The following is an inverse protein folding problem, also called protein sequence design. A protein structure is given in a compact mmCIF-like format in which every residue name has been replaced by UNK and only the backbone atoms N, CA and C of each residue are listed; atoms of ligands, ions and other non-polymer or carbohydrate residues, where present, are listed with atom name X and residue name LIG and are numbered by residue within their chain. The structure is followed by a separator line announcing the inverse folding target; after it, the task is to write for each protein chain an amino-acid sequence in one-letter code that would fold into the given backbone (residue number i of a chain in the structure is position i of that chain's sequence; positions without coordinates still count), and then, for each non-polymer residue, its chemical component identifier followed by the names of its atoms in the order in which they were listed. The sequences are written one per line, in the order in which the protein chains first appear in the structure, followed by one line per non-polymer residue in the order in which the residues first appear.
data_IF_679799487323
#
_entry.id   IF_679799487323
#
_cell.length_a   1.000
_cell.length_b   1.000
_cell.length_c   1.000
_cell.angle_alpha   90.00
_cell.angle_beta   90.00
_cell.angle_gamma   90.00
#
_symmetry.space_group_name_H-M   'P 1'
#
loop_
_entity.id
_entity.type
_entity.pdbx_description
1 polymer ?
#
# COMPACT_ATOMS: atom_id res chain seq x y z
N UNK A 1 -31.54 44.77 33.60
CA UNK A 1 -30.50 44.44 32.08
C UNK A 1 -29.81 43.23 32.96
N UNK A 2 -29.41 42.42 32.52
CA UNK A 2 -28.44 41.29 32.96
C UNK A 2 -27.50 41.43 32.49
N UNK A 3 -26.06 41.69 32.97
CA UNK A 3 -24.91 41.36 31.91
C UNK A 3 -24.68 39.86 32.29
N UNK A 4 -24.45 39.56 31.05
CA UNK A 4 -24.33 38.02 31.00
C UNK A 4 -22.03 38.47 30.87
N UNK A 5 -21.77 38.25 31.69
CA UNK A 5 -20.62 37.72 32.19
C UNK A 5 -19.57 36.34 31.45
N UNK A 6 -19.21 37.22 30.37
CA UNK A 6 -18.34 36.21 29.46
C UNK A 6 -17.33 36.07 30.27
N UNK A 7 -17.22 34.31 30.51
CA UNK A 7 -15.85 33.75 30.93
C UNK A 7 -15.02 33.20 30.09
N UNK A 8 -13.97 33.75 29.91
CA UNK A 8 -12.60 33.85 28.72
C UNK A 8 -12.25 32.95 29.35
N UNK A 9 -11.57 32.02 28.22
CA UNK A 9 -10.76 31.04 28.96
C UNK A 9 -9.53 30.96 29.58
N UNK A 10 -9.15 30.65 30.66
CA UNK A 10 -8.05 30.74 31.28
C UNK A 10 -6.87 29.99 30.41
N UNK A 11 -5.51 30.58 30.88
CA UNK A 11 -4.71 30.14 29.71
C UNK A 11 -4.04 28.52 30.47
N UNK A 12 -4.32 28.64 32.11
CA UNK A 12 -3.96 27.29 32.78
C UNK A 12 -4.93 26.17 31.87
N UNK A 13 -6.60 26.18 31.59
CA UNK A 13 -7.39 25.36 30.84
C UNK A 13 -6.55 25.30 29.53
N UNK A 14 -6.09 25.78 28.79
CA UNK A 14 -5.37 26.01 26.93
C UNK A 14 -4.56 24.81 27.36
N UNK A 15 -3.53 25.34 28.69
CA UNK A 15 -2.00 24.38 28.86
C UNK A 15 -2.24 23.11 28.98
N UNK A 16 -3.85 22.61 30.15
CA UNK A 16 -4.08 21.36 30.55
C UNK A 16 -4.72 20.91 29.24
N UNK A 17 -5.44 21.30 28.38
CA UNK A 17 -6.31 21.05 27.13
C UNK A 17 -4.91 19.98 26.53
N UNK A 18 -4.21 21.32 25.94
CA UNK A 18 -2.85 20.87 25.33
C UNK A 18 -1.91 19.44 25.50
N UNK A 19 -1.54 19.71 27.17
CA UNK A 19 -1.14 18.47 27.57
C UNK A 19 -1.68 17.22 27.19
N UNK A 20 -3.10 16.97 27.18
CA UNK A 20 -3.99 15.83 27.09
C UNK A 20 -3.95 15.49 26.10
N UNK A 21 -4.35 16.39 24.89
CA UNK A 21 -4.08 16.10 23.39
C UNK A 21 -2.57 15.54 23.14
N UNK A 22 -1.24 16.40 23.75
CA UNK A 22 -0.16 15.78 23.36
C UNK A 22 0.02 14.25 24.01
N UNK A 23 -0.45 13.68 25.34
CA UNK A 23 -0.52 12.65 25.64
C UNK A 23 -0.90 11.24 24.74
N UNK A 24 -2.54 11.90 24.38
CA UNK A 24 -3.17 11.02 23.46
C UNK A 24 -2.65 11.26 22.01
N UNK A 25 -1.86 11.84 21.37
CA UNK A 25 -1.48 12.29 20.07
C UNK A 25 -0.30 10.52 20.23
N UNK A 26 0.83 10.99 21.44
CA UNK A 26 1.55 10.26 21.57
C UNK A 26 1.49 8.81 21.35
N UNK A 27 0.05 8.80 21.66
CA UNK A 27 -0.44 6.45 21.45
C UNK A 27 -0.66 6.31 20.38
N UNK A 28 -1.43 7.40 19.35
CA UNK A 28 -2.16 7.24 18.08
C UNK A 28 -1.05 7.53 17.56
N UNK A 29 0.13 8.09 16.75
CA UNK A 29 0.89 8.72 15.76
C UNK A 29 1.23 6.89 16.04
N UNK A 30 1.90 6.67 16.53
CA UNK A 30 2.64 5.13 15.35
C UNK A 30 2.11 3.96 15.27
N UNK A 31 1.00 4.04 15.74
CA UNK A 31 -0.36 2.67 15.37
C UNK A 31 -0.81 3.44 14.30
N UNK A 32 -1.26 4.49 13.94
CA UNK A 32 -1.63 5.02 12.41
C UNK A 32 -0.50 4.55 11.16
N UNK A 33 0.77 5.37 11.38
CA UNK A 33 1.55 4.67 10.18
C UNK A 33 1.91 2.99 9.69
N UNK A 34 1.69 2.34 10.80
CA UNK A 34 1.26 0.57 10.35
C UNK A 34 0.12 0.63 9.88
N UNK A 35 -0.79 1.24 10.05
CA UNK A 35 -2.49 0.91 9.41
C UNK A 35 -2.60 1.95 8.01
N UNK A 36 -1.59 2.56 7.59
CA UNK A 36 -1.83 3.36 6.54
C UNK A 36 -0.68 2.33 5.67
N UNK A 37 0.39 2.16 6.02
CA UNK A 37 1.34 1.09 5.40
C UNK A 37 0.43 -0.24 5.25
N UNK A 38 -0.13 -0.68 5.87
CA UNK A 38 -0.38 -1.73 5.40
C UNK A 38 -1.99 -1.62 4.90
N UNK A 39 -2.85 -0.51 4.96
CA UNK A 39 -3.79 -0.17 3.33
C UNK A 39 -2.93 -0.02 2.31
N UNK A 40 -1.79 0.51 2.01
CA UNK A 40 -0.80 0.76 0.86
C UNK A 40 -0.75 -0.61 0.54
N UNK A 41 0.17 -1.42 1.33
CA UNK A 41 0.50 -2.89 0.61
C UNK A 41 -0.96 -3.91 0.06
N UNK A 42 -1.98 -3.48 0.92
CA UNK A 42 -3.00 -4.08 0.19
C UNK A 42 -4.07 -4.03 -0.89
N UNK A 43 -3.51 -2.03 -1.14
CA UNK A 43 -3.85 -1.54 -2.71
C UNK A 43 -3.11 -2.01 -3.41
N UNK A 44 -1.92 -2.42 -3.28
CA UNK A 44 -0.95 -3.13 -4.00
C UNK A 44 -0.75 -4.46 -4.54
N UNK A 45 -1.62 -4.88 -3.77
CA UNK A 45 -2.05 -6.53 -3.67
C UNK A 45 -3.07 -6.61 -4.77
N UNK A 46 -3.97 -5.62 -4.97
CA UNK A 46 -5.21 -5.64 -5.46
C UNK A 46 -4.62 -4.95 -6.96
N UNK A 47 -3.72 -4.16 -6.90
CA UNK A 47 -3.62 -3.81 -8.09
C UNK A 47 -2.73 -4.79 -9.07
N UNK A 48 -1.89 -5.80 -8.11
CA UNK A 48 -1.38 -6.92 -8.53
C UNK A 48 -2.48 -8.11 -9.53
N UNK A 49 -3.18 -7.97 -8.65
CA UNK A 49 -4.49 -9.10 -9.30
C UNK A 49 -4.89 -7.94 -10.96
N UNK A 50 -4.81 -6.94 -10.56
CA UNK A 50 -5.71 -6.07 -11.99
C UNK A 50 -4.86 -6.09 -12.85
N UNK A 51 -3.70 -6.02 -12.93
CA UNK A 51 -2.31 -6.26 -13.71
C UNK A 51 -2.67 -8.05 -14.36
N UNK A 52 -2.54 -8.85 -13.37
CA UNK A 52 -2.70 -10.08 -14.01
C UNK A 52 -4.27 -10.46 -14.51
N UNK A 53 -5.36 -9.86 -14.61
CA UNK A 53 -6.25 -9.88 -14.91
C UNK A 53 -5.93 -9.21 -16.51
N UNK A 54 -5.32 -7.97 -16.93
CA UNK A 54 -5.22 -7.48 -17.86
C UNK A 54 -4.28 -8.61 -18.66
N UNK A 55 -3.19 -8.89 -18.26
CA UNK A 55 -2.38 -9.90 -18.95
C UNK A 55 -3.18 -11.38 -19.30
N UNK A 56 -4.03 -11.87 -18.70
CA UNK A 56 -4.93 -13.04 -19.01
C UNK A 56 -6.09 -12.31 -20.18
N UNK A 57 -6.41 -11.22 -20.48
CA UNK A 57 -6.93 -10.52 -21.26
C UNK A 57 -6.49 -10.50 -22.58
N UNK A 58 -5.54 -9.72 -22.35
CA UNK A 58 -4.14 -9.28 -23.27
C UNK A 58 -4.28 -10.87 -24.30
N UNK A 59 -3.71 -11.69 -23.17
CA UNK A 59 -3.29 -13.24 -23.66
C UNK A 59 -4.45 -13.82 -24.65
N UNK A 60 -5.78 -13.86 -24.18
CA UNK A 60 -7.00 -14.50 -24.45
C UNK A 60 -7.31 -13.77 -26.17
N UNK A 61 -6.85 -12.58 -26.56
CA UNK A 61 -7.52 -11.56 -27.43
C UNK A 61 -6.17 -11.05 -28.29
N UNK A 62 -5.21 -11.41 -27.77
CA UNK A 62 -3.69 -10.80 -29.05
C UNK A 62 -2.55 -11.80 -28.55
N UNK A 63 -1.52 -12.23 -29.61
CA UNK A 63 -0.52 -12.70 -29.90
C UNK A 63 0.68 -11.58 -30.69
N UNK A 64 1.98 -11.70 -30.04
CA UNK A 64 2.66 -12.85 -28.96
C UNK A 64 2.09 -12.71 -27.54
N UNK A 65 2.08 -13.93 -26.71
CA UNK A 65 1.34 -13.53 -25.50
C UNK A 65 2.50 -12.77 -24.43
N UNK A 66 1.89 -12.84 -23.76
CA UNK A 66 2.67 -11.69 -22.62
C UNK A 66 3.70 -12.76 -21.24
N UNK A 67 4.52 -13.40 -21.29
CA UNK A 67 5.14 -14.06 -20.53
C UNK A 67 6.26 -13.65 -19.79
N UNK A 68 6.50 -14.30 -18.97
CA UNK A 68 7.84 -13.31 -18.10
C UNK A 68 7.72 -12.75 -16.86
N UNK A 69 8.93 -11.72 -16.53
CA UNK A 69 8.72 -10.82 -15.84
C UNK A 69 7.92 -9.43 -16.07
N UNK A 70 6.97 -8.96 -15.46
CA UNK A 70 6.24 -7.36 -15.63
C UNK A 70 7.76 -6.32 -15.46
N UNK A 71 7.80 -5.79 -16.33
CA UNK A 71 8.43 -4.64 -16.66
C UNK A 71 7.34 -2.98 -17.35
N UNK A 72 8.69 -2.30 -17.18
CA UNK A 72 7.28 -0.80 -17.49
C UNK A 72 7.35 -1.24 -19.57
N UNK A 73 7.76 -2.01 -19.70
CA UNK A 73 7.50 -2.23 -21.44
C UNK A 73 6.41 -2.97 -21.44
N UNK A 74 6.31 -3.65 -20.72
CA UNK A 74 4.57 -4.93 -20.57
C UNK A 74 4.01 -3.87 -19.91
N UNK A 75 4.02 -3.52 -19.12
CA UNK A 75 2.51 -2.38 -18.50
C UNK A 75 2.31 -1.11 -19.33
N UNK A 76 3.44 -0.90 -20.48
CA UNK A 76 3.13 0.44 -21.44
C UNK A 76 2.36 -0.27 -22.80
N UNK A 77 2.49 -1.94 -22.38
CA UNK A 77 2.03 -2.64 -23.78
C UNK A 77 0.72 -2.53 -23.42
N UNK A 78 -0.11 -3.02 -22.12
CA UNK A 78 -1.04 -2.98 -21.76
C UNK A 78 -2.33 -2.05 -22.06
N UNK A 79 -1.17 -1.03 -21.29
CA UNK A 79 -2.41 0.46 -21.27
C UNK A 79 -2.63 0.67 -22.58
N UNK A 80 -1.23 0.54 -24.08
CA UNK A 80 -1.96 1.25 -25.25
C UNK A 80 -2.86 -0.18 -25.92
N UNK A 81 -2.48 -1.13 -25.45
CA UNK A 81 -3.80 -2.19 -25.85
C UNK A 81 -5.11 -1.13 -25.23
N UNK A 82 -5.74 -1.01 -24.35
CA UNK A 82 -6.71 -0.63 -23.57
C UNK A 82 -7.10 -1.21 -22.64
N UNK A 83 -6.13 -2.39 -21.83
CA UNK A 83 -6.27 -3.21 -20.78
C UNK A 83 -6.12 -2.16 -19.33
N UNK A 84 -4.93 -1.32 -19.51
CA UNK A 84 -4.67 -0.74 -18.33
C UNK A 84 -4.96 0.72 -18.29
N UNK A 85 -5.72 1.44 -16.79
CA UNK A 85 -5.88 3.05 -17.40
C UNK A 85 -4.68 3.34 -17.08
N UNK A 86 -3.99 3.06 -16.43
CA UNK A 86 -2.58 3.53 -16.17
C UNK A 86 -1.26 3.15 -16.91
N UNK A 87 -0.09 3.92 -17.62
CA UNK A 87 0.42 3.51 -18.38
C UNK A 87 1.55 2.25 -17.91
N UNK A 88 1.97 3.09 -16.30
CA UNK A 88 3.08 2.24 -15.52
C UNK A 88 2.65 1.97 -14.51
N UNK A 89 1.60 1.63 -13.62
CA UNK A 89 1.06 1.76 -12.34
C UNK A 89 2.19 0.78 -11.66
N UNK A 90 2.81 1.72 -10.57
CA UNK A 90 4.09 1.52 -9.72
C UNK A 90 2.78 1.10 -8.33
N UNK A 91 4.06 -0.30 -7.27
CA UNK A 91 3.89 -0.06 -5.94
C UNK A 91 3.49 0.77 -5.07
N UNK A 92 2.77 1.14 -4.22
CA UNK A 92 2.93 2.64 -3.25
C UNK A 92 3.52 2.15 -2.03
N UNK A 93 4.06 0.91 -1.85
CA UNK A 93 4.63 0.45 -0.67
C UNK A 93 5.48 0.57 -0.88
N UNK A 94 6.42 1.33 -0.11
CA UNK A 94 8.07 1.77 0.34
C UNK A 94 8.88 0.70 -0.62
N UNK A 95 9.85 0.92 -1.42
CA UNK A 95 10.87 -0.02 -1.94
C UNK A 95 10.21 -1.71 -2.75
N UNK A 96 8.63 -1.52 -2.67
CA UNK A 96 8.33 -2.87 -3.29
C UNK A 96 8.58 -2.48 -4.80
N UNK A 97 8.44 -3.72 -5.41
CA UNK A 97 8.27 -3.57 -7.07
C UNK A 97 7.44 -4.87 -7.46
N UNK A 98 6.56 -4.79 -8.67
CA UNK A 98 5.54 -5.67 -9.47
C UNK A 98 6.87 -7.19 -9.60
N UNK A 99 6.37 -8.62 -9.30
CA UNK A 99 7.07 -9.92 -9.86
C UNK A 99 6.15 -10.27 -10.28
N UNK A 100 6.42 -11.47 -10.87
CA UNK A 100 6.29 -12.69 -11.07
C UNK A 100 6.19 -13.83 -10.32
N UNK A 101 5.35 -14.47 -9.72
CA UNK A 101 5.07 -15.61 -9.12
C UNK A 101 4.76 -17.47 -10.05
N UNK A 102 5.14 -18.11 -10.14
CA UNK A 102 4.56 -19.79 -10.97
C UNK A 102 3.04 -19.68 -11.00
N UNK A 103 2.66 -20.06 -9.44
CA UNK A 103 1.27 -20.04 -9.09
C UNK A 103 0.13 -18.87 -9.27
N UNK A 104 0.74 -17.81 -9.03
CA UNK A 104 -0.08 -16.93 -8.35
C UNK A 104 -0.24 -15.43 -9.62
N UNK A 105 0.76 -15.43 -10.74
CA UNK A 105 0.80 -14.67 -11.78
C UNK A 105 1.84 -13.64 -11.19
N UNK A 106 1.06 -12.34 -10.85
CA UNK A 106 1.93 -10.66 -10.78
C UNK A 106 1.36 -10.50 -9.30
N UNK A 107 3.09 -10.57 -8.54
CA UNK A 107 2.65 -10.21 -7.00
C UNK A 107 3.65 -9.16 -6.39
N UNK A 108 3.63 -8.60 -5.30
CA UNK A 108 4.08 -7.53 -4.76
C UNK A 108 5.44 -8.35 -3.96
N UNK A 109 6.87 -7.94 -4.84
CA UNK A 109 7.90 -8.17 -4.27
C UNK A 109 8.42 -6.84 -3.39
N UNK A 110 8.76 -7.31 -2.18
CA UNK A 110 9.21 -6.43 -1.02
C UNK A 110 10.07 -6.87 0.08
N UNK A 111 11.28 -5.81 0.04
CA UNK A 111 11.72 -6.76 1.33
C UNK A 111 11.10 -6.90 2.73
N UNK A 112 11.27 -8.05 3.34
CA UNK A 112 10.58 -8.53 4.85
C UNK A 112 11.68 -8.41 5.28
N UNK A 113 13.35 -8.16 5.19
CA UNK A 113 13.74 -7.96 6.45
C UNK A 113 13.78 -7.19 7.42
N UNK A 114 13.37 -5.96 6.75
CA UNK A 114 12.90 -4.82 7.52
C UNK A 114 12.02 -4.94 8.51
N UNK A 115 12.16 -4.66 9.68
CA UNK A 115 11.76 -5.05 10.81
C UNK A 115 10.03 -3.89 10.51
N UNK A 116 9.86 -3.29 10.04
CA UNK A 116 8.64 -1.97 9.97
C UNK A 116 7.76 -2.75 9.16
N UNK A 117 8.38 -3.62 7.92
CA UNK A 117 7.92 -4.16 6.58
C UNK A 117 7.43 -5.38 7.38
N UNK A 118 7.84 -5.72 7.83
CA UNK A 118 7.75 -7.29 8.23
C UNK A 118 6.43 -7.36 9.52
N UNK A 119 6.31 -6.53 9.73
CA UNK A 119 5.14 -5.73 10.80
C UNK A 119 3.95 -5.48 9.83
N UNK A 120 4.11 -4.83 8.97
CA UNK A 120 3.00 -4.74 8.03
C UNK A 120 2.39 -6.18 7.43
N UNK A 121 3.43 -7.03 6.84
CA UNK A 121 3.45 -7.86 6.63
C UNK A 121 2.42 -8.94 7.10
N UNK A 122 2.67 -8.81 8.74
CA UNK A 122 2.70 -10.00 9.59
C UNK A 122 1.38 -9.36 9.95
N UNK A 123 0.60 -8.17 9.54
CA UNK A 123 -0.91 -8.28 10.33
C UNK A 123 -1.70 -8.38 8.95
N UNK A 124 -1.21 -8.94 7.74
CA UNK A 124 -2.37 -9.17 6.57
C UNK A 124 -3.12 -10.45 7.01
N UNK A 125 -3.94 -11.11 6.17
CA UNK A 125 -4.87 -12.42 6.13
C UNK A 125 -3.69 -13.33 4.97
N UNK A 126 -3.58 -14.26 5.50
CA UNK A 126 -3.15 -15.57 4.64
C UNK A 126 -3.05 -15.27 3.56
N UNK A 127 -4.36 -15.26 2.84
CA UNK A 127 -4.75 -14.74 1.81
C UNK A 127 -4.83 -14.33 0.83
N UNK A 128 -3.70 -13.15 1.86
CA UNK A 128 -3.14 -11.75 0.97
C UNK A 128 -1.69 -12.37 1.29
N UNK A 129 -1.31 -12.61 2.08
CA UNK A 129 0.37 -12.65 2.51
C UNK A 129 1.16 -13.56 1.50
N UNK A 130 0.04 -14.29 1.33
CA UNK A 130 0.60 -15.52 -0.36
C UNK A 130 0.89 -14.05 -1.32
N UNK A 131 0.11 -13.21 -1.78
CA UNK A 131 1.19 -12.12 -2.92
C UNK A 131 1.72 -11.38 -2.82
N UNK A 132 2.48 -11.55 -1.70
CA UNK A 132 3.61 -10.86 -1.12
C UNK A 132 4.88 -11.99 -1.24
N UNK A 133 5.92 -11.91 -1.58
CA UNK A 133 6.84 -12.47 -2.07
C UNK A 133 8.07 -11.54 -1.31
N UNK A 134 9.13 -12.08 -0.87
CA UNK A 134 10.82 -11.59 -0.55
C UNK A 134 11.86 -11.95 -1.22
N UNK A 135 11.76 -11.62 -2.91
CA UNK A 135 12.75 -11.46 -3.91
C UNK A 135 13.95 -10.61 -3.30
N UNK A 136 13.69 -9.44 -2.94
CA UNK A 136 14.59 -8.97 -2.61
C UNK A 136 15.57 -8.82 -1.18
N UNK A 137 15.23 -9.85 -0.81
CA UNK A 137 16.23 -10.49 0.61
C UNK A 137 16.74 -11.78 0.24
N UNK A 138 17.22 -11.80 -0.52
CA UNK A 138 18.03 -12.74 -1.14
C UNK A 138 19.46 -12.24 -2.05
N UNK A 139 20.11 -11.76 -1.47
CA UNK A 139 21.66 -11.30 -1.60
C UNK A 139 22.50 -11.23 -0.21
#
# INVERSE_FOLDING_TARGET
MRTKTNKGFTLLELLIALAILAIIAAILIPNFFVTTDRARLRSDIQSARVIQNAIDLYNAERTPNITGNIDDATLTRLYYAGFLRERTPSPQTYLAVWATHADLGVVVDINLSLDNVHRIYAGLPANEQAFVINGRGRN
#
